data_IF_359239567000
#
_entry.id   IF_359239567000
#
_cell.length_a   1.000
_cell.length_b   1.000
_cell.length_c   1.000
_cell.angle_alpha   90.00
_cell.angle_beta   90.00
_cell.angle_gamma   90.00
#
_symmetry.space_group_name_H-M   'P 1'
#
loop_
_entity.id
_entity.type
_entity.pdbx_description
1 polymer ?
#
# COMPACT_ATOMS: atom_id res chain seq x y z
N UNK A 1 -10.19 19.30 -28.09
CA UNK A 1 -10.07 19.03 -26.37
C UNK A 1 -9.36 19.87 -25.82
N UNK A 2 -9.88 19.67 -24.23
CA UNK A 2 -9.21 21.08 -23.27
C UNK A 2 -7.46 20.19 -22.72
N UNK A 3 -7.07 20.91 -22.48
CA UNK A 3 -5.64 20.70 -21.97
C UNK A 3 -5.84 19.79 -21.02
N UNK A 4 -5.33 19.12 -20.34
CA UNK A 4 -4.92 18.34 -19.44
C UNK A 4 -4.40 19.12 -18.42
N UNK A 5 -4.85 19.36 -16.77
CA UNK A 5 -4.61 19.68 -15.95
C UNK A 5 -3.54 19.36 -15.57
N UNK A 6 -2.12 19.99 -14.98
CA UNK A 6 -0.71 19.62 -14.38
C UNK A 6 -0.49 19.51 -13.00
N UNK A 7 -1.57 19.94 -12.13
CA UNK A 7 -1.34 20.10 -11.15
C UNK A 7 -2.97 20.78 -10.17
N UNK A 8 -3.47 20.23 -9.03
CA UNK A 8 -4.62 20.12 -8.54
C UNK A 8 -3.97 20.93 -7.12
N UNK A 9 -4.90 21.32 -6.59
CA UNK A 9 -4.68 22.00 -5.03
C UNK A 9 -5.68 20.97 -4.30
N UNK A 10 -4.28 21.26 -2.79
CA UNK A 10 -5.04 20.09 -1.58
C UNK A 10 -5.35 21.16 -0.72
N UNK A 11 -6.21 20.05 0.35
CA UNK A 11 -6.84 20.26 1.51
C UNK A 11 -6.45 21.11 2.35
N UNK A 12 -6.65 22.28 2.85
CA UNK A 12 -6.25 23.58 3.35
C UNK A 12 -5.51 22.49 4.80
N UNK A 13 -4.48 23.02 5.26
CA UNK A 13 -4.33 22.29 6.93
C UNK A 13 -4.19 23.62 7.70
N UNK A 14 -4.40 23.30 8.91
CA UNK A 14 -4.74 24.50 10.36
C UNK A 14 -3.40 25.09 10.34
N UNK A 15 -3.73 26.39 10.41
CA UNK A 15 -2.54 27.40 10.37
C UNK A 15 -2.04 27.59 9.14
N UNK A 16 -2.22 26.94 7.80
CA UNK A 16 -1.37 27.45 6.76
C UNK A 16 -1.95 28.64 5.86
N UNK A 17 -1.59 29.83 5.98
CA UNK A 17 -2.13 30.67 5.04
C UNK A 17 -2.32 30.62 3.42
N UNK A 18 -1.51 29.95 2.90
CA UNK A 18 -1.69 29.64 1.87
C UNK A 18 -1.98 28.65 1.27
N UNK A 19 -2.44 27.71 0.43
CA UNK A 19 -2.69 26.95 -0.77
C UNK A 19 -1.74 25.78 -1.08
N UNK A 20 -1.50 24.92 -0.78
CA UNK A 20 -1.24 23.85 -1.47
C UNK A 20 -1.27 23.28 -2.54
N UNK A 21 -0.25 22.82 -3.34
CA UNK A 21 -0.45 22.20 -4.98
C UNK A 21 0.24 20.82 -4.94
N UNK A 22 -0.19 20.04 -5.79
CA UNK A 22 0.72 19.04 -6.04
C UNK A 22 0.74 18.62 -7.91
N UNK A 23 1.55 18.43 -8.15
CA UNK A 23 2.14 17.49 -9.65
C UNK A 23 1.25 16.24 -10.24
N UNK A 24 0.94 16.29 -11.30
CA UNK A 24 -0.21 15.01 -11.83
C UNK A 24 1.12 14.36 -12.41
N UNK A 25 2.08 15.21 -13.12
CA UNK A 25 3.01 14.17 -13.76
C UNK A 25 3.55 12.48 -12.85
N UNK A 26 3.22 12.59 -11.75
CA UNK A 26 3.87 11.22 -11.05
C UNK A 26 3.08 9.97 -10.97
N UNK A 27 2.30 10.38 -11.37
CA UNK A 27 0.63 9.26 -11.19
C UNK A 27 0.18 9.36 -10.02
N UNK A 28 -0.69 8.75 -9.30
CA UNK A 28 -1.84 8.89 -8.18
C UNK A 28 -0.99 8.18 -6.91
N UNK A 29 -0.77 9.10 -5.93
CA UNK A 29 0.43 8.48 -4.60
C UNK A 29 -0.60 7.26 -4.15
N UNK A 30 0.42 6.37 -3.75
CA UNK A 30 0.15 4.92 -3.48
C UNK A 30 -0.09 5.84 -1.79
N UNK A 31 -1.00 5.93 -1.22
CA UNK A 31 -0.93 6.29 -0.07
C UNK A 31 -0.68 7.88 0.98
N UNK A 32 -1.28 8.66 0.27
CA UNK A 32 -1.46 9.83 0.70
C UNK A 32 -3.06 10.20 1.14
N UNK A 33 -2.61 9.41 2.73
CA UNK A 33 -4.10 9.54 3.37
C UNK A 33 -3.53 11.32 3.82
N UNK A 34 -4.61 12.11 4.10
CA UNK A 34 -4.96 13.18 4.66
C UNK A 34 -4.39 13.17 5.51
N UNK A 35 -3.55 14.27 6.23
CA UNK A 35 -2.81 13.85 7.76
C UNK A 35 -4.04 15.10 8.34
N UNK A 36 -5.22 13.80 8.63
CA UNK A 36 -5.57 14.07 9.95
C UNK A 36 -4.90 13.19 10.56
N UNK A 37 -4.46 13.35 12.34
CA UNK A 37 -3.96 12.72 13.29
C UNK A 37 -4.75 11.44 13.08
N UNK A 38 -4.28 10.30 13.34
CA UNK A 38 -4.95 9.00 12.78
C UNK A 38 -6.04 9.30 14.12
N UNK A 39 -7.18 8.57 14.04
CA UNK A 39 -7.68 8.27 15.00
C UNK A 39 -7.15 7.68 16.08
N UNK A 40 -7.53 7.86 17.61
CA UNK A 40 -6.30 6.93 18.43
C UNK A 40 -7.27 5.41 18.38
N UNK A 41 -6.10 5.07 17.45
CA UNK A 41 -7.06 3.24 17.66
C UNK A 41 -7.26 3.01 18.39
N UNK A 42 -8.62 2.28 18.81
CA UNK A 42 -9.21 1.99 20.14
C UNK A 42 -8.23 0.45 20.68
N UNK A 43 -7.72 0.12 21.60
CA UNK A 43 -6.73 -0.94 21.70
C UNK A 43 -7.47 -1.76 21.17
N UNK A 44 -6.45 -2.86 20.32
CA UNK A 44 -6.35 -3.64 19.27
C UNK A 44 -7.38 -4.84 19.85
N UNK A 45 -8.25 -5.26 19.53
CA UNK A 45 -9.52 -6.29 19.86
C UNK A 45 -8.34 -7.18 20.22
N UNK A 46 -8.30 -8.38 21.24
CA UNK A 46 -7.50 -9.66 21.65
C UNK A 46 -7.46 -10.28 20.68
N UNK A 47 -8.14 -10.81 19.29
CA UNK A 47 -7.88 -11.40 18.24
C UNK A 47 -7.32 -11.02 17.18
N UNK A 48 -7.09 -9.40 17.33
CA UNK A 48 -6.58 -8.96 15.35
C UNK A 48 -5.03 -9.79 15.65
N UNK A 49 -4.26 -9.77 16.77
CA UNK A 49 -2.89 -10.47 16.39
C UNK A 49 -2.87 -12.00 16.11
N UNK A 50 -3.76 -12.73 16.82
CA UNK A 50 -4.15 -14.24 16.37
C UNK A 50 -4.54 -14.61 15.06
N UNK A 51 -5.73 -13.33 14.58
CA UNK A 51 -5.74 -13.72 12.92
C UNK A 51 -4.68 -13.21 12.33
N UNK A 52 -3.83 -12.24 12.53
CA UNK A 52 -2.96 -11.99 11.98
C UNK A 52 -1.51 -12.80 11.33
N UNK A 53 -1.36 -13.14 13.07
CA UNK A 53 -0.47 -14.34 12.33
C UNK A 53 -0.78 -15.71 12.19
N UNK A 54 -2.14 -16.26 12.10
CA UNK A 54 -2.91 -17.30 11.09
C UNK A 54 -2.32 -17.02 9.99
N UNK A 55 -2.75 -15.28 9.19
CA UNK A 55 -2.83 -15.45 7.92
C UNK A 55 -1.15 -15.43 7.53
N UNK A 56 0.01 -14.63 8.12
CA UNK A 56 0.97 -14.59 7.97
C UNK A 56 1.68 -16.04 7.88
N UNK A 57 1.32 -17.13 8.41
CA UNK A 57 1.39 -18.67 8.34
C UNK A 57 0.91 -18.89 7.12
N UNK A 58 -0.53 -18.75 6.73
CA UNK A 58 -0.60 -19.33 5.22
C UNK A 58 0.12 -19.30 4.25
N UNK A 59 0.60 -16.99 4.40
CA UNK A 59 1.14 -16.82 3.03
C UNK A 59 2.81 -17.11 3.52
N UNK A 60 3.16 -17.31 4.35
CA UNK A 60 4.43 -18.50 3.84
C UNK A 60 4.54 -19.39 3.38
N UNK A 61 3.31 -20.13 3.80
CA UNK A 61 3.34 -21.94 2.99
C UNK A 61 3.13 -21.26 1.57
N UNK A 62 2.08 -20.93 1.62
CA UNK A 62 1.84 -20.77 -0.29
C UNK A 62 3.02 -19.87 -0.83
N UNK A 63 4.01 -19.02 -0.43
CA UNK A 63 5.20 -18.59 -0.93
C UNK A 63 6.26 -19.76 -0.84
N UNK A 64 6.22 -20.70 -0.04
CA UNK A 64 7.28 -21.51 -0.04
C UNK A 64 6.70 -22.14 -0.90
N UNK A 65 5.64 -22.87 -1.21
CA UNK A 65 5.21 -23.76 -2.70
C UNK A 65 5.28 -23.27 -3.82
N UNK A 66 4.86 -21.82 -3.85
CA UNK A 66 4.91 -21.39 -5.27
C UNK A 66 6.74 -20.99 -5.63
N UNK A 67 7.76 -20.62 -4.45
CA UNK A 67 9.10 -20.82 -5.13
C UNK A 67 9.73 -22.61 -5.21
N UNK A 68 9.30 -23.29 -4.72
CA UNK A 68 9.72 -24.82 -4.77
C UNK A 68 8.98 -24.95 -6.10
N UNK A 69 7.52 -24.44 -6.78
CA UNK A 69 7.90 -25.08 -7.86
C UNK A 69 8.13 -23.98 -8.64
N UNK A 70 8.62 -23.02 -8.93
CA UNK A 70 9.31 -22.36 -9.55
C UNK A 70 10.81 -22.53 -10.06
N UNK A 71 11.52 -23.18 -8.69
CA UNK A 71 12.62 -24.11 -8.92
C UNK A 71 12.75 -25.21 -9.63
N UNK A 72 11.71 -25.99 -9.05
CA UNK A 72 11.70 -27.28 -9.74
C UNK A 72 11.15 -27.01 -11.13
N UNK A 73 10.55 -25.92 -11.88
CA UNK A 73 10.41 -25.34 -13.15
C UNK A 73 11.97 -25.38 -13.72
N UNK A 74 12.83 -24.94 -13.17
CA UNK A 74 14.32 -24.80 -13.79
C UNK A 74 15.24 -26.00 -13.91
N UNK A 75 14.75 -26.74 -13.22
CA UNK A 75 15.79 -28.17 -13.48
C UNK A 75 15.39 -28.99 -14.39
N UNK A 76 14.55 -28.82 -15.14
CA UNK A 76 14.19 -29.99 -16.44
C UNK A 76 15.29 -29.45 -17.31
N UNK A 77 16.07 -30.77 -17.54
CA UNK A 77 16.92 -30.67 -18.25
C UNK A 77 16.63 -31.15 -19.74
N UNK A 78 16.71 -30.51 -20.60
CA UNK A 78 16.70 -30.90 -22.19
C UNK A 78 17.47 -32.26 -22.14
N UNK A 79 16.42 -33.59 -22.47
CA UNK A 79 16.62 -34.17 -23.47
C UNK A 79 16.72 -34.58 -24.91
#
# INVERSE_FOLDING_TARGET
SRPEPLAKRLPRRPGEKEPRYRHLLAGDPVGEQASDPPPSDPPAATGELEDLQARVSELEARVAHLEGAKDGAAESPSA
#
